data_IF_175901384599
#
_entry.id   IF_175901384599
#
_cell.length_a   1.000
_cell.length_b   1.000
_cell.length_c   1.000
_cell.angle_alpha   90.00
_cell.angle_beta   90.00
_cell.angle_gamma   90.00
#
_symmetry.space_group_name_H-M   'P 1'
#
loop_
_entity.id
_entity.type
_entity.pdbx_description
1 polymer ?
#
# COMPACT_ATOMS: atom_id res chain seq x y z
N UNK A 1 -1.86 11.11 -20.28
CA UNK A 1 -2.26 10.11 -19.43
C UNK A 1 -1.28 9.78 -18.28
N UNK A 2 -1.96 9.01 -17.05
CA UNK A 2 -1.05 8.38 -16.54
C UNK A 2 -1.43 6.83 -16.52
N UNK A 3 -0.61 6.19 -16.75
CA UNK A 3 -0.70 4.63 -16.91
C UNK A 3 -0.37 3.76 -15.96
N UNK A 4 -0.95 3.32 -15.09
CA UNK A 4 -0.25 2.49 -13.77
C UNK A 4 -0.02 1.22 -14.59
N UNK A 5 1.54 1.10 -14.51
CA UNK A 5 1.86 -0.24 -14.92
C UNK A 5 1.65 -1.63 -14.02
N UNK A 6 2.15 -1.34 -12.78
CA UNK A 6 1.83 -2.43 -12.12
C UNK A 6 1.69 -1.49 -10.16
N UNK A 7 1.36 -2.68 -9.45
CA UNK A 7 0.54 -2.22 -8.38
C UNK A 7 1.21 -3.47 -7.34
N UNK A 8 2.15 -3.60 -6.24
CA UNK A 8 2.48 -4.55 -5.97
C UNK A 8 2.71 -4.18 -4.43
N UNK A 9 1.77 -5.43 -3.17
CA UNK A 9 1.94 -5.07 -2.14
C UNK A 9 2.78 -6.14 -1.48
N UNK A 10 3.49 -5.63 -0.72
CA UNK A 10 4.35 -6.69 0.07
C UNK A 10 4.95 -6.22 1.51
N UNK A 11 5.53 -6.92 2.61
CA UNK A 11 5.98 -7.07 3.80
C UNK A 11 4.56 -6.65 4.36
N UNK A 12 3.83 -8.06 4.30
CA UNK A 12 2.05 -7.61 4.60
C UNK A 12 2.63 -8.20 6.34
N UNK A 13 2.02 -7.86 7.24
CA UNK A 13 2.16 -8.07 8.49
C UNK A 13 0.83 -7.86 9.47
N UNK A 14 -0.05 -8.77 9.96
CA UNK A 14 -1.50 -8.77 10.38
C UNK A 14 -1.14 -9.04 12.00
N UNK A 15 -1.59 -8.03 12.61
CA UNK A 15 -2.23 -8.10 14.27
C UNK A 15 -3.50 -8.52 14.42
N UNK A 16 -3.94 -9.49 15.20
CA UNK A 16 -5.74 -9.60 15.44
C UNK A 16 -5.89 -9.09 16.86
N UNK A 17 -6.83 -8.21 17.17
CA UNK A 17 -7.37 -7.85 18.10
C UNK A 17 -8.95 -8.18 18.66
N UNK A 18 -9.48 -9.39 19.00
CA UNK A 18 -10.94 -9.36 18.80
C UNK A 18 -11.60 -9.68 17.24
N UNK A 19 -12.38 -8.41 17.31
CA UNK A 19 -12.80 -8.14 15.99
C UNK A 19 -12.50 -7.30 15.20
N UNK A 20 -11.09 -6.63 15.62
CA UNK A 20 -10.47 -5.89 14.90
C UNK A 20 -9.01 -6.42 14.64
N UNK A 21 -8.53 -5.99 13.31
CA UNK A 21 -7.33 -6.29 12.86
C UNK A 21 -6.95 -5.10 12.24
N UNK A 22 -5.54 -5.36 12.29
CA UNK A 22 -3.80 -4.15 11.78
C UNK A 22 -3.62 -4.76 11.20
N UNK A 23 -3.56 -4.61 9.29
CA UNK A 23 -2.55 -4.96 8.33
C UNK A 23 -1.74 -3.52 8.25
N UNK A 24 -0.33 -3.82 8.08
CA UNK A 24 0.73 -3.04 7.86
C UNK A 24 1.41 -3.82 6.42
N UNK A 25 1.66 -3.07 5.45
CA UNK A 25 2.14 -3.03 4.32
C UNK A 25 3.31 -1.95 3.59
N UNK A 26 3.88 -3.10 2.50
CA UNK A 26 4.55 -2.02 1.52
C UNK A 26 4.02 -2.06 0.19
N UNK A 27 3.19 -1.40 -0.03
CA UNK A 27 3.08 -1.03 -1.72
C UNK A 27 3.70 -0.21 -2.49
N UNK A 28 3.93 -0.45 -3.37
CA UNK A 28 5.04 -0.49 -4.35
C UNK A 28 4.28 -0.31 -6.04
N UNK A 29 4.37 1.13 -6.44
CA UNK A 29 3.58 0.99 -7.83
C UNK A 29 4.75 1.99 -9.01
N UNK A 30 4.25 1.29 -10.08
CA UNK A 30 5.15 2.13 -11.28
C UNK A 30 3.99 2.50 -12.23
N UNK A 31 4.34 4.01 -12.73
CA UNK A 31 3.15 4.67 -13.27
C UNK A 31 4.42 5.25 -14.63
N UNK A 32 3.64 5.41 -16.32
CA UNK A 32 4.34 6.19 -16.78
C UNK A 32 3.34 7.71 -16.82
N UNK A 33 4.33 8.75 -16.79
CA UNK A 33 3.74 10.01 -16.60
C UNK A 33 4.18 11.00 -18.11
N UNK A 34 3.80 11.15 -18.69
CA UNK A 34 4.06 11.58 -19.95
C UNK A 34 5.15 11.07 -20.53
N UNK A 35 5.22 9.72 -21.18
CA UNK A 35 6.58 9.10 -20.74
C UNK A 35 7.67 9.19 -20.38
N UNK A 36 7.39 9.48 -19.07
CA UNK A 36 8.36 8.82 -18.03
C UNK A 36 7.63 7.97 -17.23
N UNK A 37 9.07 7.26 -16.65
CA UNK A 37 8.57 5.92 -15.87
C UNK A 37 8.56 6.33 -14.55
N UNK A 38 8.10 6.32 -13.54
CA UNK A 38 8.16 6.96 -12.05
C UNK A 38 7.70 5.72 -11.53
N UNK A 39 7.99 5.26 -10.45
CA UNK A 39 7.82 4.04 -9.33
C UNK A 39 8.00 4.79 -7.62
N UNK A 40 7.03 4.98 -6.81
CA UNK A 40 6.66 5.43 -5.66
C UNK A 40 6.08 4.19 -4.59
N UNK A 41 6.87 4.26 -3.30
CA UNK A 41 6.81 3.41 -2.61
C UNK A 41 5.61 4.14 -1.11
N UNK A 42 5.04 3.55 -0.42
CA UNK A 42 4.33 4.04 0.35
C UNK A 42 4.32 2.44 1.44
N UNK A 43 4.66 3.14 2.84
CA UNK A 43 3.66 2.27 4.13
C UNK A 43 2.44 3.11 4.48
N UNK A 44 1.50 1.72 4.42
CA UNK A 44 0.43 1.67 4.31
C UNK A 44 0.10 0.98 5.71
N UNK A 45 -0.87 1.30 6.68
CA UNK A 45 -1.81 0.88 7.55
C UNK A 45 -3.06 1.17 7.51
N UNK A 46 -4.19 -0.36 7.73
CA UNK A 46 -5.43 -0.57 7.21
C UNK A 46 -5.58 -1.05 8.92
N UNK A 47 -6.86 -0.56 9.40
CA UNK A 47 -7.12 -0.84 10.33
C UNK A 47 -8.86 -1.72 9.61
N UNK A 48 -9.06 -3.08 10.04
CA UNK A 48 -10.07 -3.93 9.65
C UNK A 48 -11.18 -3.76 11.05
N UNK A 49 -12.39 -4.04 10.96
CA UNK A 49 -13.59 -4.51 11.75
C UNK A 49 -13.84 -5.94 10.98
N UNK A 50 -14.18 -7.22 12.02
CA UNK A 50 -14.85 -7.91 11.55
C UNK A 50 -16.59 -8.25 11.92
N UNK A 51 -17.27 -8.03 11.03
CA UNK A 51 -18.88 -8.40 10.83
C UNK A 51 -19.43 -9.73 10.63
N UNK A 52 -20.64 -9.68 10.88
CA UNK A 52 -21.11 -10.73 10.20
C UNK A 52 -20.88 -11.16 8.92
N UNK A 53 -20.86 -10.13 7.62
CA UNK A 53 -20.28 -10.12 6.50
C UNK A 53 -18.73 -10.31 6.30
N UNK A 54 -17.94 -10.75 7.08
CA UNK A 54 -16.43 -10.79 7.04
C UNK A 54 -15.79 -9.04 7.51
N UNK A 55 -14.61 -9.32 7.07
CA UNK A 55 -14.08 -7.86 7.53
C UNK A 55 -13.88 -7.12 6.64
N UNK A 56 -13.85 -5.52 7.40
CA UNK A 56 -14.13 -4.40 6.31
C UNK A 56 -13.16 -3.59 6.59
N UNK A 57 -12.26 -2.87 5.92
CA UNK A 57 -11.55 -2.01 6.34
C UNK A 57 -12.15 -0.68 6.74
N UNK A 58 -12.18 0.02 8.27
CA UNK A 58 -12.92 1.30 8.91
C UNK A 58 -11.81 2.04 8.87
N UNK A 59 -10.56 1.90 8.53
CA UNK A 59 -9.59 3.57 8.73
C UNK A 59 -8.28 2.80 7.47
N UNK A 60 -7.69 3.65 6.94
CA UNK A 60 -6.51 3.74 6.48
C UNK A 60 -5.27 4.69 6.54
N UNK A 61 -4.21 4.89 6.99
CA UNK A 61 -3.32 5.69 6.73
C UNK A 61 -2.24 5.12 5.54
N UNK A 62 -1.63 6.12 4.65
CA UNK A 62 -0.27 5.77 4.05
C UNK A 62 0.41 6.99 4.13
N UNK A 63 1.93 6.51 4.41
CA UNK A 63 3.01 7.60 4.25
C UNK A 63 3.64 6.95 3.04
N UNK A 64 4.35 8.49 2.23
CA UNK A 64 4.99 8.29 0.88
C UNK A 64 6.37 8.32 1.18
N UNK A 65 7.12 6.95 1.03
CA UNK A 65 8.75 7.02 1.16
C UNK A 65 9.37 7.74 -0.03
N UNK A 66 10.32 7.68 0.56
CA UNK A 66 11.51 8.40 -0.26
C UNK A 66 11.45 7.67 -1.61
N UNK A 67 11.94 8.11 -2.78
CA UNK A 67 12.38 7.02 -3.89
C UNK A 67 13.51 6.19 -3.52
N UNK A 68 13.67 5.12 -3.72
CA UNK A 68 14.77 4.36 -3.34
C UNK A 68 15.76 5.18 -4.16
N UNK A 69 17.04 4.77 -3.42
CA UNK A 69 18.22 5.43 -3.73
C UNK A 69 18.55 4.71 -5.42
N UNK A 70 18.34 3.41 -5.52
CA UNK A 70 18.35 2.58 -6.74
C UNK A 70 17.41 2.79 -7.89
N UNK A 71 16.40 3.98 -7.49
CA UNK A 71 15.66 4.42 -8.60
C UNK A 71 16.65 5.93 -9.10
N UNK A 72 17.62 5.81 -9.62
CA UNK A 72 18.37 7.06 -10.63
C UNK A 72 19.25 6.29 -11.21
N UNK A 73 18.86 4.74 -11.51
CA UNK A 73 20.12 4.56 -12.19
C UNK A 73 18.95 4.11 -13.69
#
# INVERSE_FOLDING_TARGET
SVKRESFIVSDIKVRIFQETAVATCLWSTRFTLKGQHLSTQFRAIHVYVNTPRGWHVVSGHTTNLPPDVQQVL
#
